data_IF_282226717578
#
_entry.id   IF_282226717578
#
_cell.length_a   1.000
_cell.length_b   1.000
_cell.length_c   1.000
_cell.angle_alpha   90.00
_cell.angle_beta   90.00
_cell.angle_gamma   90.00
#
_symmetry.space_group_name_H-M   'P 1'
#
loop_
_entity.id
_entity.type
_entity.pdbx_description
1 polymer ?
#
# COMPACT_ATOMS: atom_id res chain seq x y z
N UNK A 1 -17.24 21.30 -62.75
CA UNK A 1 -16.33 22.00 -62.10
C UNK A 1 -17.16 22.45 -60.62
N UNK A 2 -17.31 21.25 -59.73
CA UNK A 2 -17.49 22.31 -58.65
C UNK A 2 -17.13 21.23 -57.35
N UNK A 3 -16.38 22.00 -56.65
CA UNK A 3 -15.03 22.09 -55.56
C UNK A 3 -16.22 21.59 -54.16
N UNK A 4 -16.02 20.37 -53.14
CA UNK A 4 -16.94 20.29 -52.12
C UNK A 4 -15.57 20.31 -51.24
N UNK A 5 -15.63 21.75 -50.31
CA UNK A 5 -14.55 21.06 -48.76
C UNK A 5 -14.54 20.24 -48.33
N UNK A 6 -13.62 19.29 -47.94
CA UNK A 6 -13.21 18.49 -46.82
C UNK A 6 -12.94 19.18 -45.55
N UNK A 7 -13.78 19.22 -44.94
CA UNK A 7 -13.85 19.63 -43.58
C UNK A 7 -13.53 18.60 -42.09
N UNK A 8 -11.89 18.44 -42.20
CA UNK A 8 -11.28 18.03 -41.44
C UNK A 8 -11.68 18.19 -39.84
N UNK A 9 -12.84 17.60 -39.28
CA UNK A 9 -12.69 17.29 -38.13
C UNK A 9 -11.73 17.07 -37.24
N UNK A 10 -10.74 18.14 -36.17
CA UNK A 10 -9.95 17.68 -35.58
C UNK A 10 -10.94 17.78 -34.05
N UNK A 11 -10.88 16.69 -33.92
CA UNK A 11 -11.37 16.34 -32.29
C UNK A 11 -9.82 16.53 -31.80
N UNK A 12 -10.01 17.89 -30.96
CA UNK A 12 -9.05 17.91 -29.76
C UNK A 12 -9.46 17.12 -28.75
N UNK A 13 -8.73 16.43 -28.38
CA UNK A 13 -8.54 15.19 -27.35
C UNK A 13 -8.22 16.32 -25.82
N UNK A 14 -9.51 16.79 -25.11
CA UNK A 14 -9.29 17.39 -23.85
C UNK A 14 -8.66 16.53 -22.77
N UNK A 15 -7.17 16.88 -22.54
CA UNK A 15 -6.90 16.00 -21.55
C UNK A 15 -7.75 16.70 -20.22
N UNK A 16 -8.32 15.10 -20.05
CA UNK A 16 -8.79 15.23 -18.58
C UNK A 16 -7.84 15.62 -17.60
N UNK A 17 -7.89 16.78 -16.85
CA UNK A 17 -6.89 17.05 -15.75
C UNK A 17 -7.23 16.45 -14.84
N UNK A 18 -6.91 15.63 -14.30
CA UNK A 18 -7.21 14.76 -13.24
C UNK A 18 -6.74 15.99 -11.95
N UNK A 19 -7.82 17.13 -11.72
CA UNK A 19 -7.26 17.49 -10.53
C UNK A 19 -6.27 17.12 -9.69
N UNK A 20 -5.17 16.89 -9.22
CA UNK A 20 -4.04 16.83 -8.67
C UNK A 20 -4.30 17.36 -6.86
N UNK A 21 -4.87 17.01 -6.04
CA UNK A 21 -5.10 17.60 -4.76
C UNK A 21 -4.11 17.83 -4.05
N UNK A 22 -3.63 18.60 -3.95
CA UNK A 22 -2.53 19.11 -3.45
C UNK A 22 -2.18 18.48 -2.42
N UNK A 23 -0.83 18.29 -2.05
CA UNK A 23 -0.34 17.26 -0.93
C UNK A 23 -1.18 17.49 0.51
N UNK A 24 -1.06 17.19 1.20
CA UNK A 24 -1.45 16.82 2.40
C UNK A 24 -0.38 17.37 3.13
N UNK A 25 -0.68 18.38 4.24
CA UNK A 25 0.16 19.30 4.81
C UNK A 25 0.65 17.63 6.15
N UNK A 26 2.12 17.18 5.59
CA UNK A 26 2.60 16.06 6.50
C UNK A 26 2.34 15.85 8.19
N UNK A 27 2.64 17.07 8.25
CA UNK A 27 2.66 17.60 9.75
C UNK A 27 1.13 17.25 10.41
N UNK A 28 0.36 17.65 9.64
CA UNK A 28 -1.04 17.85 10.22
C UNK A 28 -1.49 16.22 9.89
N UNK A 29 -1.67 15.41 8.91
CA UNK A 29 -1.75 14.20 8.30
C UNK A 29 -1.34 13.17 9.83
N UNK A 30 0.37 13.54 10.14
CA UNK A 30 0.94 12.83 11.38
C UNK A 30 0.41 12.88 12.62
N UNK A 31 -0.23 14.16 13.00
CA UNK A 31 -1.15 14.73 14.66
C UNK A 31 -2.45 14.01 13.99
N UNK A 32 -3.19 14.00 13.38
CA UNK A 32 -4.48 13.13 12.96
C UNK A 32 -4.14 11.98 13.01
N UNK A 33 -3.03 11.00 12.41
CA UNK A 33 -2.50 10.24 12.64
C UNK A 33 -2.88 9.54 15.00
N UNK A 34 -2.01 10.29 15.24
CA UNK A 34 -1.81 9.95 16.47
C UNK A 34 -3.03 10.52 17.25
N UNK A 35 -3.71 11.46 16.90
CA UNK A 35 -5.32 11.73 17.53
C UNK A 35 -6.07 10.94 17.20
N UNK A 36 -6.21 9.59 16.12
CA UNK A 36 -6.93 8.21 16.21
C UNK A 36 -6.30 7.34 16.79
N UNK A 37 -4.82 7.23 16.66
CA UNK A 37 -4.27 6.42 17.83
C UNK A 37 -4.41 6.22 19.34
N UNK A 38 -4.45 7.69 19.68
CA UNK A 38 -5.34 7.92 21.51
C UNK A 38 -6.51 8.32 21.47
N UNK A 39 -7.41 8.76 20.88
CA UNK A 39 -8.56 8.27 20.77
C UNK A 39 -9.36 6.91 21.12
N UNK A 40 -8.57 6.11 20.85
CA UNK A 40 -8.88 4.95 20.77
C UNK A 40 -9.09 4.34 22.80
N UNK A 41 -8.45 5.10 23.93
CA UNK A 41 -7.60 5.09 24.91
C UNK A 41 -9.00 5.74 25.59
N UNK A 42 -9.83 6.53 24.90
CA UNK A 42 -11.53 7.39 25.66
C UNK A 42 -12.84 6.49 25.40
N UNK A 43 -12.76 5.95 24.20
CA UNK A 43 -13.80 4.76 23.96
C UNK A 43 -13.80 3.47 24.47
N UNK A 44 -13.46 3.27 25.59
CA UNK A 44 -13.73 2.58 26.53
C UNK A 44 -14.97 1.70 26.83
N UNK A 45 -15.95 1.59 26.11
CA UNK A 45 -17.44 1.48 26.24
C UNK A 45 -17.80 0.70 24.68
N UNK A 46 -18.00 -0.63 24.45
CA UNK A 46 -18.75 -1.19 23.78
C UNK A 46 -18.67 -1.80 22.57
N UNK A 47 -17.31 -1.26 21.50
CA UNK A 47 -17.35 -1.99 20.43
C UNK A 47 -15.74 -1.92 19.69
N UNK A 48 -14.81 -1.66 20.63
CA UNK A 48 -13.20 -1.92 20.70
C UNK A 48 -13.04 -3.62 20.41
N UNK A 49 -12.08 -3.91 19.39
CA UNK A 49 -11.48 -4.75 19.71
C UNK A 49 -10.55 -5.23 20.92
N UNK A 50 -9.81 -3.45 21.24
CA UNK A 50 -8.64 -4.00 22.70
C UNK A 50 -7.37 -4.15 21.87
N UNK A 51 -7.20 -5.16 20.42
CA UNK A 51 -6.13 -5.40 19.94
C UNK A 51 -5.39 -4.27 20.27
N UNK A 52 -5.28 -3.12 20.39
CA UNK A 52 -4.12 -1.73 20.54
C UNK A 52 -3.82 -1.34 18.88
N UNK A 53 -4.10 -1.73 18.30
CA UNK A 53 -4.66 -1.70 16.85
C UNK A 53 -5.68 -1.07 16.41
N UNK A 54 -5.56 0.57 16.02
CA UNK A 54 -7.01 1.21 15.59
C UNK A 54 -7.46 1.31 14.45
N UNK A 55 -6.76 0.20 13.49
CA UNK A 55 -7.42 0.14 12.62
C UNK A 55 -8.28 -1.32 12.37
N UNK A 56 -7.25 -2.45 13.04
CA UNK A 56 -8.46 -3.51 12.93
C UNK A 56 -9.74 -3.22 14.52
N UNK A 57 -9.19 -2.36 15.76
CA UNK A 57 -10.47 -1.76 16.51
C UNK A 57 -11.29 -1.13 15.93
N UNK A 58 -11.40 -0.79 14.31
CA UNK A 58 -12.57 -0.04 13.97
C UNK A 58 -13.38 -0.76 13.51
N UNK A 59 -12.88 -1.80 13.07
CA UNK A 59 -14.30 -2.74 12.40
C UNK A 59 -14.07 -3.90 12.49
N UNK A 60 -13.15 -4.65 13.08
CA UNK A 60 -12.62 -6.41 12.92
C UNK A 60 -13.66 -6.70 13.82
N UNK A 61 -13.87 -6.28 14.94
CA UNK A 61 -14.96 -6.66 15.81
C UNK A 61 -16.11 -6.73 16.25
N UNK A 62 -17.07 -6.33 14.88
CA UNK A 62 -18.61 -6.23 14.47
C UNK A 62 -18.38 -7.60 14.00
N UNK A 63 -19.58 -8.31 14.77
CA UNK A 63 -19.84 -9.87 14.15
C UNK A 63 -20.57 -10.20 12.90
N UNK A 64 -21.03 -9.10 12.54
CA UNK A 64 -22.00 -8.91 11.56
C UNK A 64 -21.18 -7.72 10.56
N UNK A 65 -19.34 -7.90 10.08
CA UNK A 65 -18.82 -7.66 9.09
C UNK A 65 -19.32 -8.03 8.01
N UNK A 66 -19.97 -8.94 7.58
CA UNK A 66 -20.22 -9.55 6.31
C UNK A 66 -21.09 -8.19 5.61
N UNK A 67 -22.29 -7.83 6.91
CA UNK A 67 -23.32 -6.98 6.39
C UNK A 67 -22.72 -5.54 5.91
N UNK A 68 -21.88 -5.19 6.92
CA UNK A 68 -21.46 -4.23 7.26
C UNK A 68 -19.71 -3.70 6.64
N UNK A 69 -19.48 -4.64 5.42
CA UNK A 69 -18.23 -4.79 4.45
C UNK A 69 -17.45 -3.32 4.52
N UNK A 70 -18.52 -2.76 3.61
CA UNK A 70 -18.10 -0.95 3.70
C UNK A 70 -17.41 -0.31 4.65
N UNK A 71 -17.82 -0.47 5.98
CA UNK A 71 -17.56 -0.29 7.54
C UNK A 71 -15.79 0.17 7.33
N UNK A 72 -15.24 -0.96 7.21
CA UNK A 72 -13.71 -1.02 6.86
C UNK A 72 -13.13 0.23 6.26
N UNK A 73 -13.51 1.18 4.26
CA UNK A 73 -13.53 2.03 4.03
C UNK A 73 -13.10 3.58 5.00
N UNK A 74 -13.90 3.36 6.58
CA UNK A 74 -13.75 4.71 7.37
C UNK A 74 -12.94 4.46 8.41
N UNK A 75 -12.19 2.90 8.06
CA UNK A 75 -10.74 2.81 9.28
C UNK A 75 -9.67 2.89 9.10
N UNK A 76 -9.18 2.86 7.60
CA UNK A 76 -7.83 3.50 7.08
C UNK A 76 -7.50 4.80 7.82
N UNK A 77 -6.26 4.93 8.36
CA UNK A 77 -5.45 5.90 8.76
C UNK A 77 -3.91 6.74 8.15
N UNK A 78 -3.34 7.49 8.32
CA UNK A 78 -2.02 7.64 7.55
C UNK A 78 -2.69 8.84 6.31
N UNK A 79 -1.97 8.80 5.25
CA UNK A 79 -1.49 9.24 4.27
C UNK A 79 -3.00 8.48 3.46
N UNK A 80 -2.80 8.20 3.37
CA UNK A 80 -4.04 6.77 2.74
C UNK A 80 -5.60 6.94 3.17
N UNK A 81 -5.48 7.82 5.09
CA UNK A 81 -7.73 8.00 5.10
C UNK A 81 -8.35 8.05 4.63
N UNK A 82 -8.19 8.61 2.89
CA UNK A 82 -8.60 8.53 2.27
C UNK A 82 -9.09 8.03 0.78
N UNK A 83 -8.70 7.08 0.99
CA UNK A 83 -9.45 5.71 0.08
C UNK A 83 -10.31 5.42 0.54
N UNK A 84 -11.12 5.83 0.04
CA UNK A 84 -13.13 5.24 -0.13
C UNK A 84 -13.21 3.77 -0.82
N UNK A 85 -12.35 3.44 -1.01
CA UNK A 85 -12.30 2.33 -2.24
C UNK A 85 -13.55 2.44 -3.02
N UNK A 86 -14.33 1.18 -3.32
CA UNK A 86 -15.60 1.33 -3.59
C UNK A 86 -16.82 1.09 -2.86
N UNK A 87 -16.64 2.24 -1.56
CA UNK A 87 -17.56 1.97 -0.06
C UNK A 87 -18.92 2.53 -1.00
N UNK A 88 -19.36 3.66 -1.90
CA UNK A 88 -20.18 4.19 -2.33
C UNK A 88 -21.01 3.37 -3.39
N UNK A 89 -20.58 2.37 -3.73
CA UNK A 89 -21.05 1.17 -4.62
C UNK A 89 -21.73 0.16 -4.42
N UNK A 90 -22.07 -0.60 -5.44
CA UNK A 90 -22.62 -1.99 -5.58
C UNK A 90 -21.82 -2.96 -4.98
N UNK A 91 -22.07 -4.26 -4.41
CA UNK A 91 -21.02 -5.26 -3.94
C UNK A 91 -21.18 -6.27 -5.33
N UNK A 92 -19.96 -6.60 -5.62
CA UNK A 92 -19.57 -7.12 -7.04
C UNK A 92 -19.28 -8.67 -6.22
N UNK A 93 -19.85 -9.54 -6.57
CA UNK A 93 -19.16 -11.22 -6.42
C UNK A 93 -18.58 -11.84 -6.97
N UNK A 94 -17.51 -12.40 -7.29
CA UNK A 94 -16.53 -12.83 -7.99
C UNK A 94 -16.82 -14.39 -8.02
N UNK A 95 -17.51 -14.95 -8.99
CA UNK A 95 -17.55 -15.80 -8.83
C UNK A 95 -16.94 -17.09 -10.12
N UNK A 96 -16.30 -16.58 -10.88
CA UNK A 96 -14.86 -17.44 -11.97
C UNK A 96 -13.51 -16.72 -11.80
N UNK A 97 -12.83 -17.67 -11.36
CA UNK A 97 -11.00 -17.40 -11.17
C UNK A 97 -10.51 -17.46 -12.47
N UNK A 98 -11.22 -17.48 -13.78
CA UNK A 98 -10.77 -17.11 -14.87
C UNK A 98 -10.36 -16.12 -15.87
N UNK A 99 -9.25 -15.61 -16.37
CA UNK A 99 -8.51 -14.53 -16.72
C UNK A 99 -8.21 -14.63 -18.56
N UNK A 100 -9.52 -15.65 -19.48
CA UNK A 100 -9.00 -16.09 -20.49
C UNK A 100 -8.37 -14.93 -21.54
N UNK A 101 -9.59 -13.92 -21.44
CA UNK A 101 -9.21 -12.69 -22.69
C UNK A 101 -8.80 -11.27 -21.48
N UNK A 102 -7.61 -10.86 -21.18
CA UNK A 102 -7.17 -8.96 -21.02
C UNK A 102 -8.01 -8.45 -21.83
N UNK A 103 -8.71 -8.51 -23.19
CA UNK A 103 -9.07 -7.36 -23.50
C UNK A 103 -10.84 -7.76 -23.47
N UNK A 104 -11.51 -8.38 -22.91
CA UNK A 104 -12.73 -9.14 -23.13
C UNK A 104 -12.93 -9.99 -21.79
N UNK A 105 -13.02 -9.25 -20.74
CA UNK A 105 -13.11 -10.22 -19.55
C UNK A 105 -14.77 -10.69 -19.43
N UNK A 106 -14.92 -11.74 -18.72
CA UNK A 106 -16.45 -12.22 -19.09
C UNK A 106 -17.03 -12.13 -17.46
N UNK A 107 -18.42 -11.67 -17.24
CA UNK A 107 -18.86 -11.30 -16.01
C UNK A 107 -19.03 -12.58 -15.30
N UNK A 108 -18.60 -12.13 -14.09
CA UNK A 108 -18.51 -13.26 -12.94
C UNK A 108 -16.80 -13.13 -12.53
N UNK A 109 -16.15 -12.65 -13.65
CA UNK A 109 -14.44 -12.72 -13.15
C UNK A 109 -14.37 -11.34 -12.46
N UNK A 110 -12.53 -11.63 -11.45
CA UNK A 110 -12.06 -9.99 -11.13
C UNK A 110 -12.23 -9.31 -12.04
N UNK A 111 -11.19 -9.64 -13.39
CA UNK A 111 -10.77 -8.62 -14.33
C UNK A 111 -12.58 -8.05 -14.91
N UNK A 112 -13.58 -8.45 -15.10
CA UNK A 112 -14.19 -7.18 -15.37
C UNK A 112 -15.05 -6.62 -14.04
N UNK A 113 -14.78 -7.13 -13.15
CA UNK A 113 -15.01 -6.25 -12.05
C UNK A 113 -14.49 -4.84 -11.94
N UNK A 114 -13.17 -5.12 -11.72
CA UNK A 114 -11.92 -4.40 -11.42
C UNK A 114 -12.10 -2.69 -12.50
N UNK A 115 -12.21 -2.89 -14.09
CA UNK A 115 -12.55 -1.96 -14.90
C UNK A 115 -13.72 -1.41 -14.77
N UNK A 116 -14.93 -1.64 -14.16
CA UNK A 116 -16.41 -1.05 -14.02
C UNK A 116 -16.20 0.67 -13.98
N UNK A 117 -17.08 1.39 -14.77
CA UNK A 117 -16.88 2.98 -14.03
C UNK A 117 -17.34 3.46 -13.18
N UNK A 118 -18.44 2.45 -12.49
CA UNK A 118 -19.22 2.77 -11.14
C UNK A 118 -18.40 2.33 -9.95
N UNK A 119 -18.41 2.96 -8.98
CA UNK A 119 -17.68 2.70 -7.56
C UNK A 119 -18.58 0.80 -7.58
N UNK A 120 -17.15 0.04 -7.05
CA UNK A 120 -17.49 -1.06 -6.53
C UNK A 120 -16.37 -2.13 -5.48
N UNK A 121 -17.92 -2.77 -4.24
CA UNK A 121 -17.03 -3.58 -3.68
C UNK A 121 -16.99 -4.67 -3.77
N UNK A 122 -15.63 -5.45 -4.55
CA UNK A 122 -15.37 -6.35 -4.93
C UNK A 122 -15.82 -7.49 -3.84
N UNK A 123 -16.54 -8.55 -3.54
CA UNK A 123 -15.98 -9.93 -2.96
C UNK A 123 -15.57 -11.28 -3.83
N UNK A 124 -15.29 -11.95 -3.31
CA UNK A 124 -15.68 -13.73 -3.62
C UNK A 124 -16.12 -14.70 -3.02
N UNK A 125 -17.24 -15.22 -3.78
CA UNK A 125 -17.84 -16.73 -3.64
C UNK A 125 -17.77 -17.45 -3.03
N UNK A 126 -16.16 -17.72 -3.04
CA UNK A 126 -15.60 -18.95 -2.76
C UNK A 126 -13.84 -18.63 -1.86
N UNK A 127 -13.11 -19.41 -1.94
CA UNK A 127 -12.01 -20.14 -2.26
C UNK A 127 -11.53 -19.91 -3.37
N UNK A 128 -10.79 -19.08 -4.06
CA UNK A 128 -10.20 -18.52 -5.11
C UNK A 128 -8.60 -18.46 -5.44
N UNK A 129 -7.76 -19.51 -6.61
CA UNK A 129 -6.74 -19.22 -7.14
C UNK A 129 -6.83 -18.47 -7.82
N UNK A 130 -6.41 -17.09 -8.72
CA UNK A 130 -6.56 -16.41 -9.79
C UNK A 130 -5.38 -16.20 -10.41
N UNK A 131 -4.70 -17.49 -11.43
CA UNK A 131 -3.68 -16.95 -12.47
C UNK A 131 -4.33 -15.77 -13.67
N UNK A 132 -3.76 -14.33 -13.45
CA UNK A 132 -3.90 -13.58 -14.19
C UNK A 132 -3.11 -13.93 -15.63
N UNK A 133 -3.66 -13.73 -16.68
CA UNK A 133 -2.40 -13.82 -17.89
C UNK A 133 -1.53 -12.17 -17.96
N UNK A 134 -2.73 -11.40 -17.47
CA UNK A 134 -2.04 -9.65 -18.10
C UNK A 134 -1.64 -9.27 -16.85
N UNK A 135 -1.29 -8.12 -16.75
CA UNK A 135 -1.26 -6.88 -15.63
C UNK A 135 -3.07 -6.70 -15.40
N UNK A 136 -3.41 -7.03 -14.09
CA UNK A 136 -4.91 -6.59 -13.62
C UNK A 136 -4.98 -5.07 -13.40
N UNK A 137 -4.77 -3.95 -14.25
CA UNK A 137 -4.89 -2.87 -14.31
C UNK A 137 -6.96 -2.52 -14.22
N UNK A 138 -6.82 -1.61 -13.15
CA UNK A 138 -8.53 -1.17 -12.42
C UNK A 138 -8.58 0.56 -13.02
N UNK A 139 -10.03 0.32 -12.46
CA UNK A 139 -10.51 2.26 -12.96
C UNK A 139 -10.43 2.64 -11.44
N UNK A 140 -10.88 3.56 -10.86
CA UNK A 140 -10.77 4.66 -9.63
C UNK A 140 -12.11 3.27 -8.96
N UNK A 141 -11.91 4.14 -7.68
CA UNK A 141 -13.02 4.12 -6.79
C UNK A 141 -13.41 2.27 -6.58
N UNK A 142 -12.39 1.43 -6.94
CA UNK A 142 -12.40 -0.29 -6.35
C UNK A 142 -11.91 -0.78 -4.99
N UNK A 143 -12.73 -1.69 -4.44
CA UNK A 143 -12.64 -2.05 -2.98
C UNK A 143 -11.88 -3.87 -3.81
N UNK A 144 -11.15 -4.46 -3.73
CA UNK A 144 -10.65 -5.88 -3.95
C UNK A 144 -10.90 -6.55 -1.83
N UNK A 145 -11.49 -6.96 -1.72
CA UNK A 145 -12.30 -7.58 -0.77
C UNK A 145 -11.86 -9.14 -0.06
N UNK A 146 -10.79 -9.63 0.18
CA UNK A 146 -11.12 -11.15 0.48
C UNK A 146 -11.64 -11.37 1.12
N UNK A 147 -12.30 -11.01 2.55
CA UNK A 147 -12.58 -11.35 3.88
C UNK A 147 -14.00 -12.35 3.39
N UNK A 148 -14.01 -13.56 3.77
CA UNK A 148 -14.92 -14.94 3.82
C UNK A 148 -14.48 -15.79 3.23
N UNK A 149 -13.03 -15.35 2.27
CA UNK A 149 -12.22 -16.30 1.31
C UNK A 149 -10.88 -16.49 1.60
N UNK A 150 -10.31 -17.75 1.04
CA UNK A 150 -9.15 -17.48 1.21
C UNK A 150 -8.87 -17.46 -1.00
N UNK A 151 -8.21 -16.28 -1.41
CA UNK A 151 -8.56 -15.55 -2.60
C UNK A 151 -6.25 -15.54 -2.70
N UNK A 152 -6.26 -16.00 -3.40
CA UNK A 152 -4.35 -15.95 -4.11
C UNK A 152 -4.50 -15.34 -5.45
N UNK A 153 -3.75 -14.62 -5.35
CA UNK A 153 -3.60 -13.74 -7.27
C UNK A 153 -1.93 -14.08 -7.51
N UNK A 154 -1.68 -14.88 -8.00
CA UNK A 154 -0.24 -15.80 -7.83
C UNK A 154 -0.07 -16.42 -9.61
N UNK A 155 1.10 -16.72 -9.39
CA UNK A 155 1.90 -17.51 -10.83
C UNK A 155 1.61 -16.99 -12.23
N UNK A 156 1.14 -15.36 -12.36
CA UNK A 156 1.32 -14.78 -13.61
C UNK A 156 1.59 -13.33 -13.35
N UNK A 157 1.46 -12.38 -14.05
CA UNK A 157 1.19 -10.96 -13.89
C UNK A 157 -0.15 -10.66 -12.45
N UNK A 158 0.40 -9.37 -11.64
CA UNK A 158 -0.48 -9.13 -10.00
C UNK A 158 -1.22 -7.75 -10.96
N UNK A 159 -1.24 -7.29 -9.52
CA UNK A 159 -2.40 -5.90 -9.42
C UNK A 159 -1.44 -4.66 -10.34
N UNK A 160 -1.82 -3.67 -10.90
CA UNK A 160 -1.38 -2.19 -11.17
C UNK A 160 -2.79 -1.78 -11.36
N UNK A 161 -2.22 -0.64 -10.33
CA UNK A 161 -2.92 0.70 -10.05
C UNK A 161 -2.62 1.86 -10.75
N UNK A 162 -3.13 2.40 -12.27
CA UNK A 162 -2.47 3.22 -12.88
C UNK A 162 -3.21 4.40 -13.00
N UNK A 163 -2.68 5.58 -13.05
CA UNK A 163 -3.35 6.79 -12.98
C UNK A 163 -4.75 6.93 -12.43
N UNK A 164 -5.42 6.37 -11.46
CA UNK A 164 -6.78 6.31 -10.92
C UNK A 164 -6.31 6.53 -9.74
N UNK A 165 -7.67 6.55 -8.61
CA UNK A 165 -7.52 7.10 -7.48
C UNK A 165 -8.75 5.67 -7.00
N UNK A 166 -8.92 6.11 -5.22
CA UNK A 166 -9.82 5.48 -4.13
C UNK A 166 -9.57 3.98 -4.37
N UNK A 167 -8.50 3.22 -4.25
CA UNK A 167 -8.21 2.15 -3.91
C UNK A 167 -8.07 1.53 -2.89
N UNK A 168 -8.96 0.21 -2.86
CA UNK A 168 -8.53 -0.38 -1.47
C UNK A 168 -8.14 -2.13 -1.72
N UNK A 169 -6.94 -2.06 -1.32
CA UNK A 169 -6.63 -4.25 -1.85
C UNK A 169 -6.53 -4.21 -0.22
N UNK A 170 -7.34 -5.71 0.11
CA UNK A 170 -7.95 -6.04 1.49
C UNK A 170 -8.30 -7.60 1.03
N UNK A 171 -7.14 -8.05 2.04
CA UNK A 171 -7.52 -9.72 3.01
C UNK A 171 -7.09 -10.63 1.66
N UNK A 172 -6.25 -10.47 0.62
CA UNK A 172 -5.73 -11.14 -0.25
C UNK A 172 -4.18 -11.90 -0.28
N UNK A 173 -3.86 -13.02 -0.85
CA UNK A 173 -2.65 -13.17 -0.87
C UNK A 173 -1.94 -12.88 -2.33
N UNK A 174 -1.02 -12.69 -2.43
CA UNK A 174 -0.71 -12.09 -3.95
C UNK A 174 1.21 -12.56 -3.63
N UNK A 175 1.64 -13.64 -4.35
CA UNK A 175 2.43 -13.97 -4.58
C UNK A 175 2.62 -14.91 -5.87
N UNK A 176 4.68 -15.39 -6.29
CA UNK A 176 4.73 -15.62 -7.07
C UNK A 176 4.28 -14.95 -8.78
N UNK A 177 4.06 -13.60 -8.31
CA UNK A 177 4.06 -12.95 -9.26
C UNK A 177 5.10 -12.65 -10.60
N UNK A 178 4.84 -13.12 -12.05
CA UNK A 178 5.47 -12.76 -12.99
C UNK A 178 5.45 -11.83 -14.00
N UNK A 179 6.29 -11.66 -14.48
CA UNK A 179 6.63 -10.41 -15.88
C UNK A 179 4.69 -11.11 -16.91
N UNK A 180 4.40 -10.43 -17.21
CA UNK A 180 3.85 -10.43 -18.30
C UNK A 180 3.09 -9.07 -19.45
N UNK A 181 2.79 -9.57 -20.67
CA UNK A 181 2.94 -8.17 -20.95
C UNK A 181 2.79 -8.52 -22.74
N UNK A 182 2.97 -7.57 -23.65
CA UNK A 182 3.08 -7.43 -25.32
C UNK A 182 1.55 -7.89 -25.49
N UNK A 183 0.96 -7.52 -25.19
CA UNK A 183 -1.15 -7.59 -25.20
C UNK A 183 -1.85 -6.81 -25.10
N UNK A 184 -2.86 -6.67 -25.62
CA UNK A 184 -3.61 -5.55 -25.10
C UNK A 184 -4.31 -5.91 -24.22
N UNK A 185 -4.63 -4.85 -23.23
CA UNK A 185 -5.13 -4.98 -21.79
C UNK A 185 -6.45 -3.90 -21.45
N UNK A 186 -7.35 -4.17 -21.39
CA UNK A 186 -8.41 -3.54 -20.81
C UNK A 186 -8.36 -3.09 -19.71
N UNK A 187 -8.42 -1.53 -19.20
CA UNK A 187 -8.56 -0.95 -18.05
C UNK A 187 -10.19 -0.07 -17.36
N UNK A 188 -10.63 -0.08 -18.61
CA UNK A 188 -12.17 0.61 -18.52
C UNK A 188 -13.33 -0.16 -19.24
N UNK A 189 -14.62 0.23 -18.73
CA UNK A 189 -15.53 -0.29 -19.95
C UNK A 189 -14.60 -0.14 -21.74
N UNK A 190 -14.44 1.25 -21.90
CA UNK A 190 -14.39 1.78 -23.07
C UNK A 190 -12.84 2.40 -23.66
N UNK A 191 -11.74 1.92 -22.48
CA UNK A 191 -10.53 1.70 -23.46
C UNK A 191 -9.61 0.40 -23.03
N UNK A 192 -9.01 0.29 -23.97
CA UNK A 192 -8.03 -1.08 -23.74
C UNK A 192 -6.53 -0.39 -24.59
N UNK A 193 -5.37 -0.92 -23.91
CA UNK A 193 -4.11 -0.60 -24.51
C UNK A 193 -3.13 -1.52 -24.87
N UNK A 194 -2.05 -1.36 -25.84
CA UNK A 194 -1.01 -1.81 -25.66
C UNK A 194 0.18 -1.75 -24.05
N UNK A 195 0.06 -3.03 -23.73
CA UNK A 195 1.07 -3.08 -22.44
C UNK A 195 2.35 -3.76 -23.13
N UNK A 196 3.33 -3.44 -22.76
CA UNK A 196 4.83 -3.87 -22.67
C UNK A 196 4.68 -4.67 -21.65
N UNK A 197 6.22 -5.25 -21.57
CA UNK A 197 6.56 -6.26 -20.36
C UNK A 197 6.80 -5.41 -19.10
N UNK A 198 5.69 -5.78 -18.47
CA UNK A 198 5.53 -5.64 -16.85
C UNK A 198 6.80 -6.16 -15.90
N UNK A 199 7.41 -6.01 -15.02
CA UNK A 199 8.52 -6.39 -14.00
C UNK A 199 8.39 -7.51 -13.13
N UNK A 200 6.79 -7.91 -12.80
CA UNK A 200 6.32 -8.65 -11.99
C UNK A 200 6.22 -8.63 -10.62
N UNK A 201 5.96 -7.34 -10.60
CA UNK A 201 5.39 -6.73 -9.23
C UNK A 201 4.09 -7.03 -8.68
N UNK A 202 3.88 -7.42 -7.39
CA UNK A 202 2.95 -7.47 -6.38
C UNK A 202 1.87 -6.56 -6.59
N UNK A 203 1.78 -5.75 -6.23
CA UNK A 203 1.25 -4.45 -6.50
C UNK A 203 2.03 -3.10 -6.64
N UNK A 204 1.99 -2.87 -8.07
CA UNK A 204 2.18 -1.34 -8.59
C UNK A 204 1.60 -0.07 -8.67
N UNK A 205 1.86 0.51 -7.88
CA UNK A 205 0.81 1.75 -8.11
C UNK A 205 1.96 3.11 -8.89
N UNK A 206 1.19 3.67 -9.81
CA UNK A 206 1.56 4.37 -10.99
C UNK A 206 1.00 5.63 -10.95
N UNK A 207 1.49 6.36 -10.52
CA UNK A 207 0.97 8.13 -10.80
C UNK A 207 -0.98 8.16 -10.73
N UNK A 208 -0.92 7.04 -9.25
CA UNK A 208 -2.09 7.14 -8.43
C UNK A 208 -2.35 7.52 -7.29
N UNK A 209 -3.34 7.91 -6.58
CA UNK A 209 -3.94 8.58 -5.16
C UNK A 209 -4.72 7.89 -4.45
N UNK A 210 -5.15 7.86 -3.20
CA UNK A 210 -5.62 7.54 -2.19
C UNK A 210 -5.69 5.83 -2.20
N UNK A 211 -4.75 5.33 -2.07
CA UNK A 211 -5.02 3.97 -2.47
C UNK A 211 -4.49 3.18 -0.82
N UNK A 212 -5.13 2.40 -0.16
CA UNK A 212 -4.79 1.53 0.88
C UNK A 212 -4.42 0.23 0.43
N UNK A 213 -3.50 -0.63 0.73
CA UNK A 213 -2.94 -1.98 0.96
C UNK A 213 -3.27 -2.49 2.55
N UNK A 214 -4.08 -3.20 2.36
CA UNK A 214 -4.28 -3.64 3.82
C UNK A 214 -4.72 -5.41 4.07
N UNK A 215 -3.92 -6.05 5.12
CA UNK A 215 -4.08 -7.37 5.55
C UNK A 215 -3.77 -8.43 4.71
N UNK A 216 -2.88 -7.82 3.55
CA UNK A 216 -2.22 -8.81 2.13
C UNK A 216 -1.87 -9.07 2.46
N UNK A 217 -1.71 -11.02 2.36
CA UNK A 217 -0.17 -11.28 2.38
C UNK A 217 0.79 -11.45 1.56
N UNK A 218 2.44 -11.20 1.22
CA UNK A 218 3.09 -10.72 0.16
C UNK A 218 4.44 -11.44 -0.21
N UNK A 219 4.67 -12.86 -0.77
CA UNK A 219 5.96 -12.71 -1.09
C UNK A 219 6.18 -13.46 -2.48
N UNK A 220 7.31 -13.63 -2.86
CA UNK A 220 7.79 -14.45 -3.58
C UNK A 220 7.36 -14.13 -5.50
N UNK A 221 7.21 -12.87 -5.35
CA UNK A 221 7.14 -11.96 -6.39
C UNK A 221 8.55 -11.95 -7.47
N UNK A 222 8.10 -12.13 -9.03
CA UNK A 222 9.90 -11.37 -10.00
C UNK A 222 10.43 -10.06 -9.19
N UNK A 223 9.60 -9.48 -9.54
CA UNK A 223 10.80 -7.68 -8.59
C UNK A 223 10.36 -7.33 -7.47
N UNK A 224 9.20 -6.40 -6.80
CA UNK A 224 9.02 -6.23 -6.05
C UNK A 224 7.50 -6.55 -5.73
N UNK A 225 7.73 -6.41 -4.06
CA UNK A 225 6.07 -6.59 -3.51
C UNK A 225 4.96 -5.71 -3.98
N UNK A 226 5.79 -4.19 -3.50
CA UNK A 226 4.39 -3.51 -3.29
C UNK A 226 5.63 -2.13 -4.00
N UNK A 227 4.86 -1.30 -5.19
CA UNK A 227 6.31 -0.46 -5.72
C UNK A 227 5.21 0.90 -5.81
N UNK A 228 5.96 2.22 -5.33
CA UNK A 228 4.88 3.02 -5.83
C UNK A 228 5.58 4.32 -6.47
N UNK A 229 5.63 4.85 -7.28
CA UNK A 229 6.00 5.42 -8.63
C UNK A 229 5.36 6.70 -9.22
N UNK A 230 6.20 7.53 -9.75
CA UNK A 230 5.49 8.30 -10.80
C UNK A 230 4.24 9.20 -10.52
N UNK A 231 5.27 10.19 -9.17
CA UNK A 231 4.11 10.97 -8.42
C UNK A 231 2.77 10.41 -7.38
N UNK A 232 2.79 8.99 -7.30
CA UNK A 232 1.76 8.60 -6.45
C UNK A 232 1.97 8.63 -5.00
N UNK A 233 0.52 9.19 -4.58
CA UNK A 233 0.61 9.95 -3.11
C UNK A 233 -0.60 9.12 -2.58
N UNK A 234 -0.48 10.01 -1.23
CA UNK A 234 -1.40 9.46 -0.14
C UNK A 234 -2.01 8.13 -0.06
N UNK A 235 -1.14 7.31 0.11
CA UNK A 235 -0.94 5.97 0.16
C UNK A 235 -0.98 5.31 1.65
N UNK A 236 -1.80 4.46 2.18
CA UNK A 236 -1.22 4.03 3.88
C UNK A 236 -1.29 2.36 3.15
N UNK A 237 -0.52 2.02 3.99
CA UNK A 237 0.37 0.28 3.36
C UNK A 237 0.24 -0.09 4.98
N UNK A 238 -0.85 -1.09 5.41
CA UNK A 238 -0.83 -1.57 6.91
C UNK A 238 -1.16 -3.22 6.64
N UNK A 239 -1.29 -3.33 8.04
CA UNK A 239 -1.53 -4.99 8.59
C UNK A 239 -0.92 -5.81 7.86
N UNK A 240 0.15 -5.70 6.72
CA UNK A 240 0.46 -7.17 5.89
C UNK A 240 1.69 -7.44 6.51
N UNK A 241 1.21 -9.09 5.87
CA UNK A 241 2.79 -9.71 6.07
C UNK A 241 3.49 -10.34 4.80
N UNK A 242 4.87 -9.96 4.94
CA UNK A 242 5.36 -9.80 4.16
C UNK A 242 6.88 -10.81 3.96
N UNK A 243 6.95 -12.03 3.02
CA UNK A 243 8.05 -12.85 4.04
C UNK A 243 8.62 -13.35 2.51
N UNK A 244 10.07 -13.95 2.45
CA UNK A 244 10.47 -14.65 1.23
C UNK A 244 10.72 -13.77 0.19
N UNK A 245 11.39 -12.82 0.23
CA UNK A 245 11.72 -11.59 -0.90
C UNK A 245 12.46 -10.56 -0.98
N UNK A 246 13.33 -10.37 -1.91
CA UNK A 246 14.73 -9.59 -2.00
C UNK A 246 14.19 -8.23 -1.38
N UNK A 247 13.36 -7.58 -3.01
CA UNK A 247 13.52 -6.24 -3.17
C UNK A 247 11.57 -5.86 -2.74
N UNK A 248 11.19 -5.65 -1.26
CA UNK A 248 9.99 -5.54 -0.40
C UNK A 248 9.39 -4.49 -0.96
N UNK A 249 10.06 -3.57 -0.60
CA UNK A 249 8.99 -1.99 -1.25
C UNK A 249 9.65 -0.95 -1.50
N UNK A 250 9.88 -0.57 -3.05
CA UNK A 250 10.10 0.81 -3.68
C UNK A 250 9.07 1.95 -3.47
N UNK A 251 8.98 3.14 -3.04
CA UNK A 251 8.75 4.30 -3.26
C UNK A 251 9.71 5.27 -3.56
N UNK A 252 8.80 5.47 -5.13
CA UNK A 252 9.83 6.57 -5.71
C UNK A 252 10.86 5.61 -6.50
N UNK A 253 10.94 5.68 -8.11
CA UNK A 253 11.75 4.83 -8.82
C UNK A 253 13.73 5.69 -9.13
N UNK A 254 12.98 6.83 -9.19
CA UNK A 254 14.40 7.64 -9.90
C UNK A 254 14.62 8.85 -8.83
N UNK A 255 16.08 8.93 -8.99
CA UNK A 255 16.86 9.40 -8.18
C UNK A 255 16.58 11.16 -8.87
N UNK A 256 16.21 11.17 -9.89
CA UNK A 256 15.81 12.46 -11.02
C UNK A 256 14.49 12.88 -10.83
N UNK A 257 13.78 11.76 -10.63
CA UNK A 257 12.47 12.09 -10.84
C UNK A 257 11.71 13.08 -9.43
N UNK A 258 11.52 14.56 -10.22
CA UNK A 258 11.20 15.20 -8.60
C UNK A 258 10.31 15.52 -8.46
N UNK A 259 9.23 14.55 -9.04
CA UNK A 259 7.76 15.01 -9.10
C UNK A 259 7.15 14.04 -7.54
N UNK A 260 7.95 12.94 -7.18
CA UNK A 260 8.06 11.89 -6.48
C UNK A 260 8.17 12.87 -5.13
N UNK A 261 8.31 14.15 -5.33
CA UNK A 261 8.62 14.99 -3.84
C UNK A 261 7.21 15.36 -2.93
N UNK A 262 6.01 15.12 -3.99
CA UNK A 262 4.80 15.57 -3.66
C UNK A 262 4.41 13.82 -3.33
N UNK A 263 4.97 12.61 -3.15
CA UNK A 263 4.90 11.30 -2.36
C UNK A 263 4.66 11.66 -0.82
N UNK A 264 3.04 11.01 -0.62
CA UNK A 264 3.10 10.78 1.15
C UNK A 264 2.46 9.20 1.27
N UNK A 265 3.50 8.41 1.91
CA UNK A 265 3.50 7.19 2.13
C UNK A 265 3.19 7.17 3.55
N UNK A 266 2.31 6.32 4.69
CA UNK A 266 2.07 5.96 5.78
C UNK A 266 2.52 4.23 5.87
N UNK A 267 3.31 3.55 6.37
CA UNK A 267 3.87 2.00 6.28
C UNK A 267 3.50 1.58 7.79
N UNK A 268 2.56 1.43 8.10
CA UNK A 268 1.78 0.83 9.62
C UNK A 268 1.51 -0.02 10.05
N UNK A 269 1.74 -0.96 11.13
CA UNK A 269 1.22 -1.92 11.47
C UNK A 269 1.39 -3.38 10.84
N UNK A 270 2.48 -3.05 10.07
CA UNK A 270 2.80 -4.58 9.02
C UNK A 270 3.84 -5.73 9.61
N UNK A 271 4.00 -6.38 9.66
CA UNK A 271 5.09 -7.70 9.83
C UNK A 271 5.96 -7.69 8.58
N UNK A 272 7.25 -7.80 8.60
CA UNK A 272 8.13 -7.87 7.95
C UNK A 272 9.14 -8.63 8.60
N UNK A 273 8.78 -10.57 8.03
CA UNK A 273 8.89 -11.98 8.64
C UNK A 273 10.14 -12.14 7.52
N UNK A 274 10.30 -13.72 7.99
CA UNK A 274 11.30 -14.21 6.97
C UNK A 274 11.33 -14.27 6.04
N UNK A 275 12.55 -14.20 5.29
CA UNK A 275 12.99 -14.37 4.37
C UNK A 275 13.32 -12.88 3.54
N UNK A 276 13.22 -12.15 4.38
CA UNK A 276 13.07 -10.65 3.24
C UNK A 276 14.35 -10.35 3.56
N UNK A 277 15.11 -9.58 2.26
CA UNK A 277 16.37 -8.78 1.87
C UNK A 277 16.55 -7.34 2.18
N UNK A 278 15.83 -6.86 1.45
CA UNK A 278 15.78 -5.41 1.98
C UNK A 278 14.61 -4.66 1.48
N UNK A 279 14.65 -3.36 1.02
CA UNK A 279 13.74 -2.57 0.68
C UNK A 279 12.61 -2.10 2.28
N UNK A 280 12.31 -2.26 3.09
CA UNK A 280 11.22 -2.10 3.97
C UNK A 280 11.07 -1.14 4.97
N UNK A 281 10.84 0.22 3.93
CA UNK A 281 10.74 0.75 2.56
C UNK A 281 12.06 1.05 1.73
N UNK A 282 12.36 1.14 0.72
CA UNK A 282 13.17 1.70 -0.31
C UNK A 282 12.60 3.29 -0.58
N UNK A 283 13.31 4.04 0.12
CA UNK A 283 12.50 5.54 -0.28
C UNK A 283 13.33 6.90 -0.86
N UNK A 284 12.46 7.49 -2.17
CA UNK A 284 13.09 8.50 -2.35
C UNK A 284 12.22 9.67 -2.62
N UNK A 285 12.86 10.99 -2.49
CA UNK A 285 12.23 12.58 -2.61
C UNK A 285 11.56 12.50 -1.37
N UNK A 286 9.97 12.14 -1.39
CA UNK A 286 8.81 12.37 -0.63
C UNK A 286 8.98 12.11 1.03
N UNK A 287 7.64 11.91 1.43
CA UNK A 287 7.40 12.02 2.81
C UNK A 287 7.17 10.41 3.45
N UNK A 288 7.42 9.99 4.07
CA UNK A 288 7.49 8.73 4.71
C UNK A 288 7.44 8.41 6.32
N UNK A 289 6.26 8.02 6.63
CA UNK A 289 5.96 7.74 8.19
C UNK A 289 5.41 6.18 8.72
N UNK A 290 7.00 5.58 9.20
CA UNK A 290 6.99 4.39 9.20
C UNK A 290 6.31 4.34 10.50
N UNK A 291 5.51 3.49 11.00
CA UNK A 291 4.41 3.80 12.19
C UNK A 291 4.23 2.18 12.67
N UNK A 292 5.27 1.96 14.16
CA UNK A 292 4.44 0.67 14.76
C UNK A 292 4.76 -0.65 13.95
N UNK A 293 5.51 -0.86 13.47
CA UNK A 293 6.17 -2.18 12.17
C UNK A 293 7.10 -3.03 12.78
N UNK A 294 7.04 -4.33 12.94
CA UNK A 294 7.48 -5.43 13.22
C UNK A 294 8.55 -6.55 12.27
N UNK A 295 10.16 -5.36 12.40
CA UNK A 295 10.60 -6.57 11.46
C UNK A 295 11.43 -7.15 12.46
N UNK A 296 11.64 -8.55 11.61
CA UNK A 296 12.03 -9.74 12.72
C UNK A 296 12.77 -10.53 11.72
N UNK A 297 13.21 -10.12 10.39
CA UNK A 297 14.24 -10.17 9.74
C UNK A 297 14.69 -9.32 8.59
N UNK A 298 15.73 -9.35 8.29
CA UNK A 298 16.34 -8.48 6.86
C UNK A 298 18.04 -9.50 6.70
N UNK A 299 18.14 -9.27 4.75
CA UNK A 299 19.54 -9.32 5.06
C UNK A 299 20.56 -8.58 4.08
N UNK A 300 20.14 -7.54 4.55
CA UNK A 300 21.14 -6.09 4.06
C UNK A 300 20.68 -5.15 4.82
N UNK A 301 19.34 -4.76 4.61
CA UNK A 301 18.81 -3.02 5.31
C UNK A 301 17.41 -3.64 5.62
N UNK A 302 16.83 -2.77 6.74
CA UNK A 302 15.39 -2.80 6.82
C UNK A 302 15.02 -1.95 6.05
N UNK A 303 15.21 -0.22 6.42
CA UNK A 303 14.86 1.13 5.80
C UNK A 303 16.08 1.98 5.10
N UNK A 304 15.46 1.97 3.77
CA UNK A 304 16.75 2.69 2.45
C UNK A 304 16.00 3.72 2.07
N UNK A 305 17.30 4.68 1.42
CA UNK A 305 16.67 4.88 0.71
C UNK A 305 17.68 6.31 -0.57
N UNK A 306 17.80 6.55 -1.18
CA UNK A 306 17.96 7.87 -2.14
C UNK A 306 17.73 9.24 -2.33
N UNK A 307 17.87 10.02 -2.50
CA UNK A 307 17.57 11.88 -3.18
C UNK A 307 16.73 12.04 -2.73
N UNK A 308 17.10 12.37 -1.23
CA UNK A 308 16.97 13.07 0.32
C UNK A 308 15.21 12.77 0.67
N UNK A 309 14.78 11.69 0.99
CA UNK A 309 13.59 11.25 1.15
C UNK A 309 13.74 12.08 2.69
N UNK A 310 12.50 12.21 3.14
CA UNK A 310 12.07 12.25 5.04
C UNK A 310 11.41 11.19 5.22
N UNK A 311 12.40 10.21 6.21
CA UNK A 311 11.71 9.07 6.83
C UNK A 311 11.27 9.51 8.31
N UNK A 312 10.46 9.14 8.96
CA UNK A 312 10.21 9.23 10.19
C UNK A 312 9.51 7.78 10.78
N UNK A 313 10.74 7.21 11.58
CA UNK A 313 10.35 5.92 12.18
C UNK A 313 9.73 5.86 13.70
N UNK A 314 8.92 5.09 14.13
CA UNK A 314 8.76 5.55 15.40
C UNK A 314 7.93 4.28 15.57
N UNK A 315 7.82 4.21 16.99
CA UNK A 315 7.61 3.19 18.10
C UNK A 315 7.74 1.65 16.95
N UNK A 316 8.34 1.17 15.73
CA UNK A 316 8.80 0.10 15.25
C UNK A 316 9.38 -1.13 16.25
N UNK A 317 9.68 -1.97 15.88
CA UNK A 317 10.44 -3.55 16.74
C UNK A 317 11.51 -3.28 15.70
N UNK A 318 12.80 -3.67 15.77
CA UNK A 318 13.53 -4.07 14.88
C UNK A 318 14.81 -5.19 15.76
N UNK A 319 14.46 -6.19 15.40
CA UNK A 319 15.40 -7.67 15.32
C UNK A 319 16.19 -7.75 14.77
N UNK A 320 17.25 -7.21 15.14
CA UNK A 320 18.62 -7.48 14.02
C UNK A 320 18.95 -9.10 13.62
N UNK A 321 19.46 -9.39 12.54
CA UNK A 321 19.79 -10.68 12.42
C UNK A 321 21.61 -11.26 13.31
N UNK A 322 21.37 -12.14 13.85
CA UNK A 322 22.95 -12.58 13.85
C UNK A 322 23.96 -12.30 13.68
N UNK A 323 24.66 -11.91 12.53
CA UNK A 323 25.34 -11.46 11.78
C UNK A 323 25.38 -10.04 11.93
N UNK A 324 26.88 -10.03 12.52
CA UNK A 324 27.15 -8.85 13.18
C UNK A 324 27.51 -7.56 11.96
N UNK A 325 27.34 -7.39 10.91
CA UNK A 325 27.67 -6.91 9.69
C UNK A 325 26.13 -6.24 8.88
N UNK A 326 25.08 -6.64 10.17
CA UNK A 326 23.34 -6.44 9.29
C UNK A 326 22.83 -6.06 9.98
N UNK A 327 23.51 -5.23 11.56
CA UNK A 327 23.12 -4.56 12.79
C UNK A 327 22.59 -3.52 12.34
N UNK A 328 22.80 -2.95 11.68
CA UNK A 328 22.46 -1.05 11.19
C UNK A 328 20.91 -1.34 10.31
N UNK A 329 19.76 -0.88 10.77
CA UNK A 329 18.39 -0.92 10.19
C UNK A 329 18.48 -0.54 9.14
N UNK A 330 19.30 1.03 8.85
CA UNK A 330 19.67 2.10 7.88
C UNK A 330 20.32 2.13 6.49
N UNK A 331 19.95 1.90 5.73
CA UNK A 331 21.06 2.24 4.24
C UNK A 331 20.71 3.39 3.74
N UNK A 332 22.02 4.64 3.29
CA UNK A 332 21.83 5.59 2.91
C UNK A 332 22.23 4.96 1.76
N UNK A 333 21.79 5.01 0.30
CA UNK A 333 22.11 4.57 -0.93
C UNK A 333 22.63 5.69 -1.93
N UNK A 334 23.41 5.67 -3.00
CA UNK A 334 24.28 6.38 -4.08
C UNK A 334 24.19 7.76 -3.73
N UNK A 335 24.58 7.84 -1.97
CA UNK A 335 24.89 9.17 -1.66
C UNK A 335 26.02 8.92 -0.44
N UNK A 336 26.80 10.07 -0.41
CA UNK A 336 28.41 10.38 0.54
C UNK A 336 27.55 10.91 1.88
N UNK A 337 28.85 10.81 2.78
CA UNK A 337 28.07 11.09 4.06
C UNK A 337 28.01 12.54 4.14
N UNK A 338 28.78 13.32 3.36
CA UNK A 338 29.03 14.85 3.54
C UNK A 338 27.48 15.23 2.79
N UNK A 339 26.45 14.60 1.76
CA UNK A 339 25.41 14.43 1.14
C UNK A 339 24.02 14.28 2.33
N UNK A 340 23.62 12.76 2.87
CA UNK A 340 23.04 12.24 3.15
C UNK A 340 22.84 12.88 5.05
N UNK A 341 23.92 13.22 5.36
CA UNK A 341 23.81 13.81 6.73
C UNK A 341 22.87 15.31 6.54
N UNK A 342 22.58 15.61 5.54
CA UNK A 342 21.73 16.42 5.75
C UNK A 342 19.96 16.28 4.95
N UNK A 343 19.73 15.09 4.83
CA UNK A 343 18.82 14.52 4.97
C UNK A 343 17.55 14.28 5.92
N UNK A 344 16.68 13.85 6.41
CA UNK A 344 15.57 13.94 7.30
C UNK A 344 15.11 12.98 7.28
N UNK A 345 16.14 11.81 8.81
CA UNK A 345 15.46 10.75 8.66
C UNK A 345 15.70 10.77 10.33
N UNK A 346 14.86 9.89 10.93
CA UNK A 346 14.40 10.32 12.14
C UNK A 346 13.77 8.79 12.50
N UNK A 347 14.55 8.81 13.85
CA UNK A 347 13.83 7.44 14.78
C UNK A 347 13.40 7.65 16.45
N UNK A 348 12.29 7.74 16.67
CA UNK A 348 11.65 7.75 17.97
C UNK A 348 10.87 6.51 18.28
N UNK A 349 11.32 6.43 19.89
CA UNK A 349 10.27 5.12 20.47
C UNK A 349 10.66 3.99 19.93
N UNK A 350 11.44 3.64 18.89
CA UNK A 350 11.68 2.47 18.33
C UNK A 350 12.37 1.13 19.26
N UNK A 351 12.11 0.82 19.62
CA UNK A 351 12.81 -0.70 20.07
C UNK A 351 14.28 -1.67 19.38
N UNK A 352 15.37 -1.59 19.59
CA UNK A 352 15.99 -2.17 18.74
C UNK A 352 16.48 -3.13 19.48
N UNK A 353 16.36 -4.46 19.06
CA UNK A 353 16.93 -5.92 19.48
C UNK A 353 18.24 -6.40 18.87
N UNK A 354 18.63 -7.10 19.28
CA UNK A 354 19.67 -8.03 18.95
C UNK A 354 21.04 -6.99 18.00
N UNK A 355 21.28 -5.98 18.85
CA UNK A 355 22.27 -4.75 18.26
C UNK A 355 21.86 -3.97 17.50
N UNK A 356 20.63 -4.29 16.73
CA UNK A 356 19.85 -3.49 15.79
C UNK A 356 20.25 -1.73 16.48
N UNK A 357 20.63 -0.80 15.45
CA UNK A 357 21.01 0.80 15.41
C UNK A 357 20.45 1.45 14.32
N UNK A 358 19.61 2.12 14.75
CA UNK A 358 19.45 3.41 13.42
C UNK A 358 20.56 4.55 13.46
N UNK A 359 20.68 4.96 12.31
CA UNK A 359 21.74 5.88 12.31
C UNK A 359 20.72 6.86 11.23
N UNK A 360 20.55 7.92 12.71
CA UNK A 360 19.68 9.35 11.86
C UNK A 360 20.55 10.74 11.17
N UNK A 361 20.10 11.36 10.57
CA UNK A 361 20.13 12.60 9.65
C UNK A 361 19.49 13.46 9.89
N UNK A 362 20.81 14.99 9.74
CA UNK A 362 19.20 16.25 9.92
C UNK A 362 19.61 17.02 10.76
N UNK A 363 18.60 18.20 10.74
CA UNK A 363 19.08 18.48 11.84
C UNK A 363 17.58 18.97 12.93
N UNK A 364 16.73 18.10 12.94
CA UNK A 364 16.02 17.56 14.18
C UNK A 364 14.77 18.26 13.39
N UNK A 365 13.91 18.01 14.30
CA UNK A 365 12.40 17.90 13.71
C UNK A 365 12.19 19.68 14.33
N UNK A 366 11.19 20.24 13.81
CA UNK A 366 10.64 21.55 14.01
C UNK A 366 9.81 21.42 15.82
N UNK A 367 10.31 22.66 16.40
CA UNK A 367 9.31 22.26 17.64
C UNK A 367 8.28 21.75 17.52
N UNK A 368 7.48 22.21 16.53
CA UNK A 368 6.10 21.52 16.32
C UNK A 368 6.04 19.95 16.00
N UNK A 369 6.73 19.70 15.41
CA UNK A 369 6.84 17.79 15.16
C UNK A 369 7.20 17.25 16.54
N UNK A 370 7.82 17.95 17.14
CA UNK A 370 8.73 17.18 18.42
C UNK A 370 7.44 17.20 19.40
N UNK A 371 6.87 18.23 19.40
CA UNK A 371 5.02 18.03 20.10
C UNK A 371 3.98 17.18 19.89
N UNK A 372 3.87 17.36 18.36
CA UNK A 372 3.00 16.01 17.64
C UNK A 372 3.68 14.88 17.99
N UNK A 373 4.64 13.94 17.62
CA UNK A 373 5.92 13.03 17.58
C UNK A 373 5.56 12.82 19.04
N UNK A 374 5.93 13.11 20.62
CA UNK A 374 5.97 12.69 21.54
C UNK A 374 4.90 12.16 22.41
N UNK A 375 4.00 11.79 21.85
CA UNK A 375 2.64 11.15 21.97
C UNK A 375 2.06 10.52 21.48
N UNK A 376 3.00 9.90 20.16
CA UNK A 376 2.20 9.63 18.83
C UNK A 376 1.80 7.94 18.75
N UNK A 377 2.57 7.06 18.70
CA UNK A 377 3.09 5.99 18.18
C UNK A 377 2.20 5.15 19.48
N UNK A 378 2.49 3.72 19.30
CA UNK A 378 1.87 2.60 20.26
C UNK A 378 3.34 2.41 20.79
N UNK A 379 3.50 1.97 22.40
CA UNK A 379 4.67 1.54 22.80
C UNK A 379 5.18 0.56 21.80
N UNK A 380 6.70 0.40 21.42
CA UNK A 380 7.22 -0.36 20.49
C UNK A 380 7.37 -2.12 21.44
N UNK A 381 7.12 -1.71 22.62
CA UNK A 381 7.22 -3.43 23.47
C UNK A 381 5.81 -3.60 23.32
N UNK A 382 4.59 -3.22 22.35
CA UNK A 382 3.52 -3.84 22.19
C UNK A 382 3.24 -4.48 20.76
N UNK A 383 4.30 -3.92 19.79
CA UNK A 383 4.31 -4.00 18.48
C UNK A 383 4.03 -5.82 17.85
N UNK A 384 5.13 -5.99 18.69
CA UNK A 384 4.92 -8.14 18.26
C UNK A 384 3.82 -8.09 18.49
N UNK A 385 2.44 -7.93 19.58
CA UNK A 385 0.74 -8.34 20.12
C UNK A 385 0.31 -7.73 18.96
N UNK A 386 0.47 -6.41 18.47
CA UNK A 386 -0.84 -5.35 17.71
C UNK A 386 -0.47 -5.54 16.08
N UNK A 387 0.52 -6.24 15.96
CA UNK A 387 0.91 -6.58 14.46
C UNK A 387 0.81 -8.64 14.26
N UNK A 388 0.33 -9.10 15.81
CA UNK A 388 0.13 -10.59 15.24
C UNK A 388 -1.00 -10.96 14.26
N UNK A 389 -2.04 -10.06 14.25
CA UNK A 389 -2.77 -10.49 13.05
C UNK A 389 -2.61 -9.88 12.03
N UNK A 390 -1.40 -9.73 11.30
CA UNK A 390 -0.85 -8.92 10.01
C UNK A 390 -0.62 -9.94 9.16
N UNK A 391 -1.14 -9.76 7.75
CA UNK A 391 -1.52 -10.80 6.95
C UNK A 391 -3.28 -11.12 6.62
N UNK A 392 -3.48 -11.87 5.74
CA UNK A 392 -5.01 -11.75 5.33
C UNK A 392 -5.63 -13.28 6.72
N UNK A 393 -6.53 -12.03 6.91
CA UNK A 393 -7.67 -12.65 8.08
C UNK A 393 -8.25 -13.43 7.97
N UNK A 394 -8.63 -14.72 9.10
CA UNK A 394 -9.77 -15.95 8.63
C UNK A 394 -10.73 -14.88 8.93
N UNK A 395 -11.58 -14.27 8.39
CA UNK A 395 -13.47 -14.09 8.83
C UNK A 395 -14.32 -15.47 8.57
N UNK A 396 -15.17 -15.29 9.26
CA UNK A 396 -15.90 -16.52 9.18
C UNK A 396 -17.70 -15.34 9.30
N UNK A 397 -18.24 -16.07 8.71
CA UNK A 397 -19.70 -15.31 8.69
C UNK A 397 -20.75 -15.43 9.83
N UNK A 398 -21.50 -15.14 10.30
CA UNK A 398 -21.57 -14.38 11.95
C UNK A 398 -20.58 -14.83 13.36
N UNK A 399 -19.24 -14.34 12.96
CA UNK A 399 -18.24 -14.20 13.75
C UNK A 399 -17.70 -12.77 13.66
N UNK A 400 -16.75 -12.51 14.88
CA UNK A 400 -16.13 -11.60 14.80
C UNK A 400 -14.58 -11.96 13.35
N UNK A 401 -14.05 -11.07 12.62
CA UNK A 401 -13.23 -11.93 12.03
C UNK A 401 -11.88 -11.09 13.53
#
# INVERSE_FOLDING_TARGET
HFHVPFLISVVLLVPFVVASTPPQDPDLVVEEFHQRMNGTRRKLGFLSCSTGNPIDDCWRCDPDWEKNRRKLADCAIGFGKNAIGGRDGNIYVVTDSGDDDPVNPKPGTLRWAVIQDEPLWITFSRDMVIQLKEELIMNSFKTIDGRGASVHISNGPCITVQFVTNIIIHGIHIHDCKPGGNAMVRDSPRHYGWRTISDGDGVSIFGASHVWVDHCSLSSCADGLIDAIHGSTAITISNNYMTHHDKVMLLGHSDAYVQDQSMQVTIAFNHFGEGLVQRMPRCRHGYFHVVNNDYTHWEMYAIGGSAAPTINSQGNRFLAPDDRFKKEVTKYEDAAESEWKNWNWRTEGDLMLNGAYFTPSGTGASSTYARASSLGARSSSLVGSITAGSGVLTCRKGSRC
#
